data_IF_846388108588
#
_entry.id   IF_846388108588
#
_cell.length_a   1.000
_cell.length_b   1.000
_cell.length_c   1.000
_cell.angle_alpha   90.00
_cell.angle_beta   90.00
_cell.angle_gamma   90.00
#
_symmetry.space_group_name_H-M   'P 1'
#
loop_
_entity.id
_entity.type
_entity.pdbx_description
1 polymer ?
#
# COMPACT_ATOMS: atom_id res chain seq x y z
N UNK A 1 32.28 -10.49 -27.28
CA UNK A 1 32.23 -9.09 -26.40
C UNK A 1 31.12 -10.32 -25.39
N UNK A 2 31.45 -10.29 -24.72
CA UNK A 2 30.05 -10.38 -23.55
C UNK A 2 29.33 -9.01 -22.95
N UNK A 3 28.22 -9.52 -23.20
CA UNK A 3 27.12 -8.01 -22.78
C UNK A 3 27.19 -8.12 -20.77
N UNK A 4 27.85 -6.66 -20.84
CA UNK A 4 28.16 -5.95 -19.18
C UNK A 4 27.07 -6.35 -18.12
N UNK A 5 27.72 -6.97 -17.08
CA UNK A 5 26.69 -7.12 -15.95
C UNK A 5 25.64 -6.41 -16.02
N UNK A 6 24.59 -6.87 -15.86
CA UNK A 6 23.36 -5.84 -16.01
C UNK A 6 23.55 -5.13 -14.31
N UNK A 7 23.99 -3.77 -14.24
CA UNK A 7 23.40 -2.92 -13.23
C UNK A 7 22.06 -2.70 -13.03
N UNK A 8 21.82 -3.20 -11.52
CA UNK A 8 19.95 -3.28 -11.28
C UNK A 8 19.93 -1.49 -11.71
N UNK A 9 18.18 -1.42 -12.53
CA UNK A 9 17.71 -0.26 -12.37
C UNK A 9 17.58 0.38 -10.85
N UNK A 10 17.99 1.70 -11.78
CA UNK A 10 18.24 3.13 -10.74
C UNK A 10 16.56 3.46 -10.18
N UNK A 11 16.19 3.47 -8.63
CA UNK A 11 14.88 2.95 -7.98
C UNK A 11 14.13 5.16 -8.91
N UNK A 12 15.00 5.86 -8.92
CA UNK A 12 14.53 6.93 -9.74
C UNK A 12 13.57 7.08 -10.94
N UNK A 13 14.25 6.32 -12.00
CA UNK A 13 13.94 5.99 -13.61
C UNK A 13 12.85 4.57 -13.11
N UNK A 14 13.05 3.94 -12.08
CA UNK A 14 12.03 2.97 -12.23
C UNK A 14 11.04 3.19 -11.32
N UNK A 15 10.55 4.25 -10.48
CA UNK A 15 9.19 5.22 -10.11
C UNK A 15 8.87 5.41 -11.65
N UNK A 16 9.19 6.01 -12.56
CA UNK A 16 8.75 6.65 -13.43
C UNK A 16 8.38 5.97 -14.21
N UNK A 17 8.96 5.00 -14.62
CA UNK A 17 8.44 3.87 -15.58
C UNK A 17 6.99 3.16 -14.69
N UNK A 18 7.26 2.87 -13.58
CA UNK A 18 6.02 1.80 -12.80
C UNK A 18 4.77 2.36 -12.81
N UNK A 19 5.12 4.01 -12.42
CA UNK A 19 3.83 5.47 -12.30
C UNK A 19 3.29 5.52 -13.63
N UNK A 20 4.28 5.41 -14.67
CA UNK A 20 3.42 5.63 -16.27
C UNK A 20 2.19 4.62 -16.74
N UNK A 21 3.37 2.98 -16.80
CA UNK A 21 2.94 1.83 -16.67
C UNK A 21 1.58 1.44 -15.96
N UNK A 22 1.17 2.05 -14.88
CA UNK A 22 -0.03 1.74 -13.84
C UNK A 22 -0.68 3.52 -14.82
N UNK A 23 -0.60 4.40 -14.62
CA UNK A 23 -1.45 5.43 -15.25
C UNK A 23 -1.47 5.17 -17.14
N UNK A 24 -1.22 4.18 -17.28
CA UNK A 24 -1.73 4.20 -18.14
C UNK A 24 -3.01 2.92 -18.28
N UNK A 25 -3.29 2.12 -17.09
CA UNK A 25 -4.59 1.71 -16.98
C UNK A 25 -5.71 2.56 -16.72
N UNK A 26 -6.68 2.17 -17.62
CA UNK A 26 -8.24 2.60 -18.05
C UNK A 26 -8.85 2.57 -16.42
N UNK A 27 -9.30 3.41 -16.00
CA UNK A 27 -10.43 3.54 -14.81
C UNK A 27 -11.21 2.67 -14.73
N UNK A 28 -12.00 2.23 -15.86
CA UNK A 28 -12.75 1.18 -15.46
C UNK A 28 -11.98 -0.28 -15.24
N UNK A 29 -10.46 -0.50 -16.06
CA UNK A 29 -9.67 -1.98 -15.82
C UNK A 29 -8.86 -1.88 -14.20
N UNK A 30 -8.94 -0.39 -13.97
CA UNK A 30 -8.49 -0.41 -12.35
C UNK A 30 -9.33 -0.99 -11.24
N UNK A 31 -10.76 -0.53 -11.77
CA UNK A 31 -11.93 -0.75 -10.74
C UNK A 31 -11.76 -2.55 -10.84
N UNK A 32 -12.10 -3.21 -12.42
CA UNK A 32 -12.20 -4.07 -12.40
C UNK A 32 -10.91 -5.17 -11.71
N UNK A 33 -9.76 -4.81 -11.57
CA UNK A 33 -8.76 -5.30 -11.19
C UNK A 33 -8.99 -5.37 -9.59
N UNK A 34 -8.86 -4.28 -8.71
CA UNK A 34 -9.34 -3.99 -7.72
C UNK A 34 -10.17 -5.29 -6.93
N UNK A 35 -11.74 -5.25 -7.84
CA UNK A 35 -12.36 -6.41 -7.37
C UNK A 35 -12.11 -7.52 -7.69
N UNK A 36 -11.08 -8.10 -8.31
CA UNK A 36 -10.56 -9.00 -8.46
C UNK A 36 -9.49 -9.40 -7.20
N UNK A 37 -8.81 -8.48 -7.08
CA UNK A 37 -7.99 -8.98 -5.70
C UNK A 37 -8.57 -8.78 -4.62
N UNK A 38 -9.95 -8.29 -3.95
CA UNK A 38 -10.88 -8.26 -3.19
C UNK A 38 -11.64 -9.76 -3.20
N UNK A 39 -11.75 -10.32 -4.25
CA UNK A 39 -11.78 -12.04 -4.48
C UNK A 39 -10.72 -12.88 -3.32
N UNK A 40 -9.39 -12.05 -3.89
CA UNK A 40 -8.17 -13.23 -3.47
C UNK A 40 -7.89 -12.85 -2.40
N UNK A 41 -8.34 -11.45 -1.49
CA UNK A 41 -8.20 -11.09 0.05
C UNK A 41 -9.02 -12.37 0.72
N UNK A 42 -10.47 -12.12 -0.05
CA UNK A 42 -11.23 -12.99 0.95
C UNK A 42 -11.00 -14.50 1.05
N UNK A 43 -10.07 -14.98 0.44
CA UNK A 43 -9.87 -16.42 0.77
C UNK A 43 -8.57 -16.59 1.49
N UNK A 44 -7.97 -15.76 2.12
CA UNK A 44 -7.09 -15.73 2.53
C UNK A 44 -7.29 -15.87 4.19
N UNK A 45 -7.34 -16.99 4.85
CA UNK A 45 -7.71 -17.21 5.90
C UNK A 45 -7.08 -16.40 7.60
N UNK A 46 -6.04 -15.73 7.40
CA UNK A 46 -5.61 -14.40 8.42
C UNK A 46 -6.87 -13.13 8.33
N UNK A 47 -7.26 -12.96 7.02
CA UNK A 47 -8.06 -11.71 6.47
C UNK A 47 -9.37 -11.75 7.30
N UNK A 48 -10.02 -12.48 8.04
CA UNK A 48 -11.00 -13.06 9.02
C UNK A 48 -10.83 -12.65 10.37
N UNK A 49 -9.04 -12.43 10.41
CA UNK A 49 -9.17 -12.27 12.03
C UNK A 49 -8.58 -11.38 12.41
N UNK A 50 -8.29 -10.18 11.51
CA UNK A 50 -7.70 -8.56 11.37
C UNK A 50 -8.77 -8.25 11.76
N UNK A 51 -8.81 -7.40 13.15
CA UNK A 51 -9.33 -6.57 13.82
C UNK A 51 -9.37 -4.90 13.34
N UNK A 52 -7.99 -4.29 13.37
CA UNK A 52 -7.48 -3.47 12.95
C UNK A 52 -6.46 -2.75 11.39
N UNK A 53 -7.25 -2.36 10.53
CA UNK A 53 -6.44 -1.97 9.57
C UNK A 53 -5.80 -1.35 9.06
N UNK A 54 -4.41 -1.41 9.06
CA UNK A 54 -4.18 0.41 8.84
C UNK A 54 -4.60 0.76 7.04
N UNK A 55 -4.97 1.68 6.46
CA UNK A 55 -5.36 1.50 5.12
C UNK A 55 -4.73 2.87 4.79
N UNK A 56 -5.11 3.09 3.59
CA UNK A 56 -4.67 5.03 3.40
C UNK A 56 -6.22 5.30 1.79
N UNK A 57 -6.13 6.70 1.64
CA UNK A 57 -6.45 7.44 0.53
C UNK A 57 -5.94 7.73 -0.64
N UNK A 58 -6.61 6.59 -1.77
CA UNK A 58 -5.82 6.61 -2.94
C UNK A 58 -5.39 8.04 -3.87
N UNK A 59 -4.24 8.24 -4.36
CA UNK A 59 -3.35 9.26 -5.28
C UNK A 59 -4.04 8.97 -6.50
N UNK A 60 -4.46 9.40 -7.63
CA UNK A 60 -4.13 9.76 -8.76
C UNK A 60 -4.97 8.00 -9.09
N UNK A 61 -3.72 7.20 -9.63
CA UNK A 61 -4.25 6.26 -10.42
C UNK A 61 -3.72 4.69 -9.10
N UNK A 62 -3.85 5.57 -7.80
CA UNK A 62 -3.32 4.32 -6.89
C UNK A 62 -4.17 3.24 -6.98
N UNK A 63 -3.87 2.30 -6.54
CA UNK A 63 -4.45 0.89 -6.12
C UNK A 63 -5.57 1.69 -5.52
N UNK A 64 -7.31 1.70 -5.41
CA UNK A 64 -8.00 1.88 -4.71
C UNK A 64 -8.55 0.66 -3.59
N UNK A 65 -7.96 0.78 -2.01
CA UNK A 65 -8.46 -0.04 -1.10
C UNK A 65 -9.78 -0.13 -0.69
N UNK A 66 -10.46 0.95 -0.79
CA UNK A 66 -12.04 0.98 -0.52
C UNK A 66 -12.85 -0.18 -0.36
N UNK A 67 -12.65 -0.38 -2.00
CA UNK A 67 -13.58 -2.36 -1.89
C UNK A 67 -13.77 -3.55 -0.85
N UNK A 68 -12.26 -3.24 -0.27
CA UNK A 68 -11.38 -4.36 0.59
C UNK A 68 -11.81 -3.89 1.85
N UNK A 69 -11.36 -2.51 2.06
CA UNK A 69 -12.10 -1.99 3.22
C UNK A 69 -13.17 -1.91 3.95
N UNK A 70 -14.26 -1.67 2.97
CA UNK A 70 -15.63 -1.96 2.94
C UNK A 70 -15.85 -3.30 3.28
N UNK A 71 -15.80 -4.14 3.10
CA UNK A 71 -15.53 -5.61 2.89
C UNK A 71 -15.32 -6.38 4.57
N UNK A 72 -14.54 -5.21 4.91
CA UNK A 72 -13.61 -5.66 5.61
C UNK A 72 -14.70 -4.81 7.19
N UNK A 73 -14.93 -4.00 7.38
CA UNK A 73 -16.06 -3.20 7.98
C UNK A 73 -17.09 -3.58 8.30
N UNK A 74 -17.73 -4.40 7.31
CA UNK A 74 -18.66 -5.32 7.34
C UNK A 74 -19.11 -6.10 8.54
N UNK A 75 -17.95 -6.91 8.50
CA UNK A 75 -16.97 -7.67 9.53
C UNK A 75 -17.06 -7.28 10.60
N UNK A 76 -16.87 -5.90 11.07
CA UNK A 76 -16.55 -5.29 12.62
C UNK A 76 -15.42 -4.50 12.42
N UNK A 77 -14.52 -4.86 11.24
CA UNK A 77 -12.80 -4.55 11.59
C UNK A 77 -13.05 -2.86 11.37
N UNK A 78 -12.21 -2.46 12.57
CA UNK A 78 -11.70 -0.93 12.32
C UNK A 78 -11.43 -0.67 10.94
N UNK A 79 -11.16 0.82 10.24
CA UNK A 79 -10.37 0.68 9.39
C UNK A 79 -9.60 2.51 10.05
N UNK A 80 -8.59 2.63 9.62
CA UNK A 80 -8.04 3.47 10.21
C UNK A 80 -7.06 3.66 8.93
N UNK A 81 -6.76 5.41 8.79
CA UNK A 81 -6.18 6.03 7.27
C UNK A 81 -4.94 7.10 7.81
N UNK A 82 -3.83 7.16 7.13
CA UNK A 82 -2.68 8.03 8.07
C UNK A 82 -3.44 9.43 7.49
N UNK A 83 -2.83 10.45 9.08
CA UNK A 83 -2.33 11.87 8.20
C UNK A 83 -0.81 11.73 8.25
N UNK A 84 -0.21 13.06 7.64
CA UNK A 84 0.86 13.50 7.92
C UNK A 84 1.08 14.20 8.92
N UNK A 85 1.97 13.90 9.66
CA UNK A 85 2.37 14.99 11.03
C UNK A 85 3.62 15.20 11.75
N UNK A 86 4.56 16.19 11.24
CA UNK A 86 6.07 16.46 11.41
C UNK A 86 6.36 14.97 10.60
N UNK A 87 6.50 14.62 9.57
CA UNK A 87 6.93 13.89 8.80
C UNK A 87 6.89 12.14 8.96
N UNK A 88 6.17 11.76 10.00
CA UNK A 88 5.31 10.94 10.61
C UNK A 88 4.07 10.55 10.07
N UNK A 89 3.54 8.86 10.03
CA UNK A 89 2.02 8.99 9.81
C UNK A 89 1.54 8.55 10.99
N UNK A 90 0.36 9.20 11.22
CA UNK A 90 -0.84 9.18 12.69
C UNK A 90 -1.65 8.80 11.81
N UNK A 91 -2.23 7.60 12.71
CA UNK A 91 -3.68 6.64 11.94
C UNK A 91 -4.54 7.54 12.67
N UNK A 92 -5.81 7.30 11.80
CA UNK A 92 -7.12 8.09 12.34
C UNK A 92 -8.43 7.36 11.91
N UNK A 93 -9.22 6.59 12.49
CA UNK A 93 -10.43 6.23 12.32
C UNK A 93 -11.06 7.18 11.41
N UNK A 94 -11.34 5.84 10.62
CA UNK A 94 -11.54 6.43 8.88
C UNK A 94 -12.92 5.85 8.50
N UNK A 95 -13.92 6.13 7.39
CA UNK A 95 -14.71 5.61 7.25
C UNK A 95 -15.28 6.11 5.77
N UNK A 96 -15.80 5.78 4.59
CA UNK A 96 -16.19 6.43 3.43
C UNK A 96 -17.25 7.32 3.69
N UNK A 97 -17.24 8.37 3.52
CA UNK A 97 -17.75 9.78 3.54
C UNK A 97 -17.58 10.21 4.89
N UNK A 98 -16.48 10.09 5.28
CA UNK A 98 -15.94 10.93 6.34
C UNK A 98 -14.83 11.98 6.24
N UNK A 99 -14.67 13.37 6.64
CA UNK A 99 -14.15 14.50 6.54
C UNK A 99 -13.09 14.32 6.04
N UNK A 100 -12.32 14.49 4.79
CA UNK A 100 -11.17 14.86 4.50
C UNK A 100 -10.47 16.01 4.57
N UNK A 101 -9.76 16.04 4.70
CA UNK A 101 -8.53 17.33 3.51
C UNK A 101 -7.09 16.86 3.12
N UNK A 102 -7.63 17.73 2.22
CA UNK A 102 -6.09 18.07 0.95
C UNK A 102 -4.27 19.04 1.09
N UNK A 103 -3.46 17.65 1.39
CA UNK A 103 -2.15 18.64 1.34
C UNK A 103 -2.30 19.08 0.14
N UNK A 104 -0.14 19.85 0.90
CA UNK A 104 -0.20 20.64 -0.76
C UNK A 104 0.38 19.73 -1.66
N UNK A 105 0.62 18.20 -1.67
CA UNK A 105 1.18 17.50 -2.30
C UNK A 105 -0.35 16.78 -3.04
N UNK A 106 -1.67 17.41 -2.81
CA UNK A 106 -3.12 16.68 -3.44
C UNK A 106 -3.25 15.59 -2.95
N UNK A 107 -2.61 15.08 -2.31
CA UNK A 107 -3.21 13.91 -1.20
C UNK A 107 -4.44 14.08 0.09
N UNK A 108 -5.45 13.06 -0.46
CA UNK A 108 -6.04 13.13 0.83
C UNK A 108 -5.66 12.20 2.11
N UNK A 109 -6.14 12.99 3.13
CA UNK A 109 -6.06 12.58 4.53
C UNK A 109 -7.09 12.75 5.50
N UNK A 110 -7.55 11.87 6.52
CA UNK A 110 -8.90 12.31 7.62
C UNK A 110 -8.22 13.27 7.89
N UNK A 111 -9.29 14.27 8.32
CA UNK A 111 -9.28 15.38 9.90
C UNK A 111 -8.91 15.25 10.82
N UNK A 112 -8.34 15.99 11.65
CA UNK A 112 -7.64 15.89 12.90
C UNK A 112 -9.31 15.66 13.66
N UNK A 113 -9.90 15.67 13.45
CA UNK A 113 -10.89 15.60 14.12
C UNK A 113 -11.80 14.18 14.57
N UNK A 114 -10.85 13.35 13.36
CA UNK A 114 -11.09 11.45 13.76
C UNK A 114 -10.41 11.15 15.23
N UNK A 115 -10.91 9.82 15.44
CA UNK A 115 -10.13 9.51 16.93
C UNK A 115 -8.40 8.92 16.37
N UNK A 116 -7.60 9.08 17.06
CA UNK A 116 -6.63 8.38 16.87
C UNK A 116 -6.50 7.05 17.06
N UNK A 117 -5.70 6.39 16.44
CA UNK A 117 -5.63 4.99 16.37
C UNK A 117 -4.05 4.73 15.99
N UNK A 118 -3.65 4.08 17.44
CA UNK A 118 -2.44 3.63 17.54
C UNK A 118 -1.97 2.66 16.74
N UNK A 119 -0.71 3.17 16.34
CA UNK A 119 0.07 2.28 14.82
C UNK A 119 0.62 0.87 15.23
N UNK A 120 0.43 1.03 17.03
CA UNK A 120 0.58 -0.49 17.24
C UNK A 120 -0.19 -1.61 17.31
N UNK A 121 -1.22 -0.93 17.53
CA UNK A 121 -3.18 -1.56 17.38
C UNK A 121 -3.21 -2.02 16.34
N UNK A 122 -2.44 -1.70 15.38
CA UNK A 122 -3.16 -2.07 13.72
C UNK A 122 -2.23 -3.45 13.10
N UNK A 123 -3.23 -4.40 13.04
CA UNK A 123 -2.63 -5.52 13.24
C UNK A 123 -2.28 -5.91 11.36
N UNK A 124 -3.01 -5.40 10.43
CA UNK A 124 -2.08 -5.44 8.63
C UNK A 124 -2.45 -4.15 8.35
N UNK A 125 -1.69 -3.69 7.67
CA UNK A 125 -0.93 -2.44 6.97
C UNK A 125 -1.54 -2.97 5.45
N UNK A 126 -2.58 -2.41 4.84
CA UNK A 126 -2.58 -1.93 3.34
C UNK A 126 -1.58 -0.92 3.08
N UNK A 127 -0.85 -1.16 2.37
CA UNK A 127 0.55 -0.24 2.29
C UNK A 127 0.81 0.30 0.53
N UNK A 128 0.31 1.19 0.16
CA UNK A 128 0.87 2.14 -0.82
C UNK A 128 1.79 1.37 -1.59
N UNK A 129 2.38 1.51 -3.20
CA UNK A 129 3.93 1.06 -3.32
C UNK A 129 3.67 1.37 -5.42
N UNK A 130 4.87 1.82 -5.83
CA UNK A 130 5.09 2.04 -7.28
C UNK A 130 5.33 0.67 -7.82
N UNK A 131 5.95 -0.47 -6.79
CA UNK A 131 6.69 -1.62 -7.27
C UNK A 131 7.08 -2.65 -6.30
N UNK A 132 6.81 -4.06 -6.23
CA UNK A 132 7.33 -4.25 -5.65
C UNK A 132 8.08 -5.82 -6.02
N UNK A 133 9.21 -5.64 -6.13
CA UNK A 133 9.94 -6.64 -5.78
C UNK A 133 9.91 -8.47 -5.48
N UNK A 134 10.62 -9.25 -6.22
CA UNK A 134 10.27 -10.94 -5.96
C UNK A 134 10.49 -10.91 -3.62
N UNK A 135 11.43 -10.39 -3.39
CA UNK A 135 11.74 -10.74 -2.17
C UNK A 135 10.95 -9.64 -1.30
N UNK A 136 9.72 -9.08 -1.99
CA UNK A 136 8.62 -8.26 -1.13
C UNK A 136 9.67 -6.96 -1.06
N UNK A 137 10.49 -6.40 -1.43
CA UNK A 137 11.39 -4.92 -1.69
C UNK A 137 10.18 -4.51 -1.53
N UNK A 138 10.24 -3.19 -1.55
CA UNK A 138 8.88 -1.80 -1.59
C UNK A 138 9.51 -0.65 -2.09
N UNK A 139 8.96 -0.35 -3.43
CA UNK A 139 9.82 0.82 -3.98
C UNK A 139 7.93 1.67 -3.69
N UNK A 140 8.06 2.73 -2.25
CA UNK A 140 7.27 3.97 -2.32
C UNK A 140 7.84 4.82 -3.09
N UNK A 141 6.98 6.16 -3.04
CA UNK A 141 6.87 7.38 -3.91
C UNK A 141 8.92 8.37 -3.22
N UNK A 142 9.00 7.55 -2.47
CA UNK A 142 10.39 8.17 -1.95
C UNK A 142 10.39 8.62 -0.57
N UNK A 143 9.18 9.37 -0.09
CA UNK A 143 9.37 9.69 1.25
C UNK A 143 9.76 9.25 2.57
N UNK A 144 9.90 7.93 2.60
CA UNK A 144 10.22 7.07 3.53
C UNK A 144 9.51 6.99 4.65
N UNK A 145 7.76 7.30 4.47
CA UNK A 145 7.07 7.52 5.55
C UNK A 145 6.34 5.90 5.93
N UNK A 146 6.21 5.10 5.20
CA UNK A 146 6.27 3.56 4.86
C UNK A 146 7.56 3.18 5.84
N UNK A 147 8.43 3.39 5.76
CA UNK A 147 10.05 2.49 6.33
C UNK A 147 10.09 3.20 7.71
N UNK A 148 9.81 4.22 7.77
CA UNK A 148 10.00 4.61 9.42
C UNK A 148 9.24 4.22 10.02
N UNK A 149 7.62 3.78 9.71
CA UNK A 149 7.08 3.45 10.51
C UNK A 149 6.78 2.05 10.58
N UNK A 150 7.32 1.60 9.94
CA UNK A 150 7.22 0.13 10.06
C UNK A 150 9.04 -1.22 10.53
N UNK A 151 9.68 0.94 10.96
CA UNK A 151 10.95 0.50 11.79
C UNK A 151 10.27 0.31 13.34
N UNK A 152 9.09 0.81 13.83
CA UNK A 152 8.66 0.88 15.05
C UNK A 152 7.55 -0.06 15.29
N UNK A 153 6.54 -0.57 14.15
CA UNK A 153 5.18 -1.49 14.65
C UNK A 153 5.38 -2.81 13.66
N UNK A 154 5.13 -3.73 14.64
CA UNK A 154 4.87 -5.34 14.11
C UNK A 154 3.54 -5.61 13.33
N UNK A 155 2.54 -4.76 12.74
CA UNK A 155 2.03 -5.27 11.74
C UNK A 155 2.17 -6.01 10.59
N UNK A 156 0.94 -6.36 10.23
CA UNK A 156 1.64 -7.15 8.76
C UNK A 156 0.99 -6.39 7.66
N UNK A 157 2.62 -6.66 6.93
CA UNK A 157 2.87 -5.21 5.99
C UNK A 157 2.01 -6.14 4.62
N UNK A 158 0.79 -5.34 4.12
CA UNK A 158 0.21 -6.16 2.79
C UNK A 158 0.28 -5.26 1.91
N UNK A 159 1.39 -5.37 0.83
CA UNK A 159 1.66 -4.45 -0.15
C UNK A 159 0.17 -4.33 -1.16
N UNK A 160 -0.48 -3.38 -1.97
CA UNK A 160 -1.62 -3.56 -2.62
C UNK A 160 -1.54 -2.62 -3.98
N UNK A 161 -1.61 -3.76 -4.83
CA UNK A 161 -1.31 -2.60 -6.38
C UNK A 161 -1.85 -3.40 -7.41
N UNK A 162 -1.44 -3.42 -8.46
CA UNK A 162 -1.50 -3.66 -9.97
C UNK A 162 -0.78 -4.73 -10.11
N UNK A 163 -1.07 -5.91 -10.90
CA UNK A 163 0.25 -6.88 -11.17
C UNK A 163 1.27 -6.37 -12.18
N UNK A 164 1.15 -5.59 -12.60
CA UNK A 164 2.05 -4.66 -13.47
C UNK A 164 3.08 -3.98 -12.80
N UNK A 165 2.78 -3.76 -11.58
CA UNK A 165 3.71 -3.26 -10.43
C UNK A 165 4.83 -4.15 -9.62
N UNK A 166 4.09 -5.50 -10.06
CA UNK A 166 5.38 -6.53 -9.72
C UNK A 166 6.92 -5.88 -10.87
N UNK A 167 8.03 -5.94 -9.83
CA UNK A 167 9.40 -5.50 -10.60
C UNK A 167 9.96 -6.14 -10.81
N UNK A 168 10.77 -6.13 -11.31
CA UNK A 168 12.25 -6.61 -11.54
C UNK A 168 12.85 -6.20 -9.89
N UNK A 169 13.83 -7.02 -9.07
CA UNK A 169 14.70 -5.75 -8.09
C UNK A 169 15.77 -4.83 -8.69
N UNK A 170 15.60 -4.24 -7.18
CA UNK A 170 16.61 -3.27 -7.53
C UNK A 170 17.89 -3.00 -6.55
N UNK A 171 18.16 -2.16 -6.56
CA UNK A 171 19.23 -1.86 -5.01
C UNK A 171 18.24 -1.40 -3.75
N UNK A 172 18.00 -2.03 -2.71
CA UNK A 172 17.86 -1.89 -1.43
C UNK A 172 18.88 -1.26 -0.46
N UNK A 173 18.09 -0.44 0.25
CA UNK A 173 18.94 0.46 1.25
C UNK A 173 18.72 -0.48 2.60
N UNK A 174 19.64 -0.49 3.75
CA UNK A 174 19.67 -1.33 4.83
C UNK A 174 17.81 -0.80 5.84
N UNK A 175 17.64 0.82 5.22
CA UNK A 175 16.23 0.80 6.31
C UNK A 175 15.27 0.36 5.37
N UNK A 176 15.30 0.00 4.62
CA UNK A 176 14.33 -0.09 3.54
C UNK A 176 13.36 -1.36 4.34
N UNK A 177 11.95 -1.48 4.44
CA UNK A 177 11.43 -2.14 5.47
C UNK A 177 10.50 -3.54 4.18
N UNK A 178 10.87 -4.58 4.19
CA UNK A 178 9.85 -5.09 3.42
C UNK A 178 8.44 -5.68 3.57
N UNK A 179 8.09 -5.79 2.80
CA UNK A 179 6.46 -6.66 2.58
C UNK A 179 6.32 -7.57 3.25
N UNK A 180 5.57 -8.45 3.69
CA UNK A 180 5.44 -9.45 4.56
C UNK A 180 4.04 -10.40 2.91
N UNK A 181 3.60 -9.30 2.11
CA UNK A 181 3.05 -9.83 1.08
C UNK A 181 2.51 -9.20 0.15
N UNK A 182 2.40 -9.32 -0.91
CA UNK A 182 1.53 -8.29 -2.08
C UNK A 182 0.36 -9.22 -2.67
N UNK A 183 -0.82 -7.99 -2.67
CA UNK A 183 -1.94 -8.44 -3.32
C UNK A 183 -2.28 -7.70 -4.59
N UNK A 184 -2.50 -8.41 -5.69
CA UNK A 184 -3.11 -7.91 -6.70
C UNK A 184 -4.20 -8.52 -7.40
N UNK A 185 -4.64 -8.21 -8.59
CA UNK A 185 -6.09 -8.97 -9.47
C UNK A 185 -5.51 -10.39 -10.03
N UNK A 186 -4.12 -10.59 -10.16
CA UNK A 186 -3.40 -12.17 -9.93
C UNK A 186 -3.65 -13.00 -8.61
N UNK A 187 -3.43 -12.52 -7.85
CA UNK A 187 -3.44 -13.45 -6.23
C UNK A 187 -3.14 -12.47 -5.53
N UNK A 188 -3.17 -13.19 -4.35
CA UNK A 188 -2.10 -13.13 -2.67
C UNK A 188 -0.85 -13.93 -3.08
N UNK A 189 -0.11 -13.21 -2.93
CA UNK A 189 1.94 -13.86 -2.70
C UNK A 189 2.57 -13.09 -1.14
N UNK A 190 2.47 -14.23 -0.41
CA UNK A 190 3.27 -13.71 0.74
C UNK A 190 4.67 -14.42 0.81
N UNK A 191 5.52 -13.36 1.22
CA UNK A 191 6.72 -13.28 1.41
C UNK A 191 7.82 -14.23 2.73
N UNK A 192 8.90 -14.81 2.34
CA UNK A 192 9.28 -15.81 3.46
C UNK A 192 10.22 -14.99 4.03
#
# INVERSE_FOLDING_TARGET
MKPSTDALPDKRALRRQLRAERDSLSPALRHAHVQQANVHLARWERWSAVKVIGSYLPHESEFDPTALTRSARERGTRIACPRVIDKALHFHDWQEGDAVEVTIGGVLQPTNASEIVRAEDIDLFLTPLLGCGQDGARLGYGGGFYDRLFAEVTGFRLGVGFALQRAADWETEAHDQRLHGFLSEEGLTLFS
#
